data_IF_726657866793
#
_entry.id   IF_726657866793
#
_cell.length_a   1.000
_cell.length_b   1.000
_cell.length_c   1.000
_cell.angle_alpha   90.00
_cell.angle_beta   90.00
_cell.angle_gamma   90.00
#
_symmetry.space_group_name_H-M   'P 1'
#
loop_
_entity.id
_entity.type
_entity.pdbx_description
1 polymer ?
#
# COMPACT_ATOMS: atom_id res chain seq x y z
N UNK A 1 27.22 -3.83 -1.92
CA UNK A 1 26.41 -4.35 -3.08
C UNK A 1 25.13 -4.77 -2.12
N UNK A 2 23.48 -4.57 -2.73
CA UNK A 2 23.11 -4.76 -1.49
C UNK A 2 21.99 -6.04 -2.56
N UNK A 3 21.39 -7.09 -1.80
CA UNK A 3 20.43 -8.32 -2.43
C UNK A 3 19.29 -8.35 -1.37
N UNK A 4 17.75 -8.37 -1.94
CA UNK A 4 16.55 -8.43 -1.46
C UNK A 4 15.98 -9.32 -1.58
N UNK A 5 16.09 -10.33 -0.44
CA UNK A 5 15.35 -11.71 -0.76
C UNK A 5 14.32 -11.87 -0.13
N UNK A 6 13.62 -12.19 -1.18
CA UNK A 6 11.96 -12.82 -0.84
C UNK A 6 11.49 -13.79 -1.47
N UNK A 7 10.75 -14.42 -0.50
CA UNK A 7 9.96 -15.57 -1.16
C UNK A 7 8.87 -14.87 -2.25
N UNK A 8 8.84 -16.12 -3.41
CA UNK A 8 8.13 -15.50 -4.46
C UNK A 8 6.92 -15.27 -4.32
N UNK A 9 6.07 -15.80 -3.11
CA UNK A 9 4.58 -15.73 -2.85
C UNK A 9 4.21 -14.55 -2.22
N UNK A 10 5.76 -14.11 -1.58
CA UNK A 10 5.28 -12.54 -1.16
C UNK A 10 5.66 -11.14 -2.09
N UNK A 11 6.36 -11.28 -3.14
CA UNK A 11 6.52 -10.32 -4.05
C UNK A 11 5.15 -9.25 -4.17
N UNK A 12 3.95 -9.34 -3.58
CA UNK A 12 2.80 -8.10 -3.53
C UNK A 12 3.17 -7.50 -2.23
N UNK A 13 3.87 -7.74 -1.50
CA UNK A 13 3.92 -7.23 0.01
C UNK A 13 5.07 -6.07 -0.16
N UNK A 14 4.43 -4.97 0.42
CA UNK A 14 4.84 -3.60 0.41
C UNK A 14 6.40 -3.36 0.46
N UNK A 15 6.27 -3.97 2.00
CA UNK A 15 8.06 -4.24 2.27
C UNK A 15 8.98 -4.47 1.20
N UNK A 16 9.04 -5.28 0.41
CA UNK A 16 9.90 -5.57 -0.98
C UNK A 16 9.54 -4.54 -1.71
N UNK A 17 8.88 -3.71 -2.10
CA UNK A 17 8.63 -3.09 -3.15
C UNK A 17 9.55 -1.50 -2.40
N UNK A 18 9.36 -0.68 -0.48
CA UNK A 18 9.99 -0.30 -0.16
C UNK A 18 11.19 -0.34 0.38
N UNK A 19 12.08 -1.59 0.16
CA UNK A 19 13.01 -1.83 0.41
C UNK A 19 14.17 -1.50 -0.94
N UNK A 20 13.25 -1.94 -1.76
CA UNK A 20 13.78 -1.70 -3.28
C UNK A 20 14.23 -0.39 -4.14
N UNK A 21 12.93 0.58 -3.65
CA UNK A 21 12.89 1.97 -3.76
C UNK A 21 13.33 2.97 -3.15
N UNK A 22 13.86 2.41 -1.57
CA UNK A 22 14.44 3.23 -0.67
C UNK A 22 16.13 3.00 -1.07
N UNK A 23 16.44 1.36 -1.18
CA UNK A 23 17.79 1.40 -1.83
C UNK A 23 18.37 2.20 -3.36
N UNK A 24 16.92 2.57 -4.21
CA UNK A 24 17.23 2.98 -5.29
C UNK A 24 17.11 5.02 -4.96
N UNK A 25 16.59 5.04 -4.11
CA UNK A 25 16.45 6.46 -3.28
C UNK A 25 17.50 6.94 -2.88
N UNK A 26 18.78 6.08 -2.21
CA UNK A 26 20.09 5.63 -1.50
C UNK A 26 21.29 5.67 -2.87
N UNK A 27 20.56 5.43 -4.00
CA UNK A 27 21.44 5.57 -4.94
C UNK A 27 22.67 4.04 -5.01
N UNK A 28 22.12 2.98 -4.09
CA UNK A 28 22.88 2.26 -3.97
C UNK A 28 22.77 0.91 -5.23
N UNK A 29 23.83 0.32 -5.66
CA UNK A 29 23.20 -0.66 -6.43
C UNK A 29 22.77 -1.98 -5.72
N UNK A 30 21.75 -2.43 -6.29
CA UNK A 30 20.44 -3.37 -5.51
C UNK A 30 20.49 -4.65 -6.38
N UNK A 31 19.47 -5.54 -6.02
CA UNK A 31 19.09 -6.66 -6.58
C UNK A 31 18.03 -7.34 -6.15
N UNK A 32 17.06 -8.02 -6.49
CA UNK A 32 15.95 -9.15 -6.23
C UNK A 32 16.50 -10.08 -6.19
N UNK A 33 16.65 -11.33 -5.57
CA UNK A 33 16.55 -13.07 -5.40
C UNK A 33 15.05 -13.36 -4.67
N UNK A 34 14.58 -14.15 -5.60
CA UNK A 34 13.52 -14.78 -5.46
C UNK A 34 13.65 -16.23 -5.32
N UNK A 35 13.19 -16.54 -3.70
CA UNK A 35 13.61 -17.73 -3.01
C UNK A 35 12.32 -18.87 -3.67
N UNK A 36 12.10 -19.87 -4.63
CA UNK A 36 10.99 -20.63 -4.72
C UNK A 36 10.36 -20.45 -3.78
N UNK A 37 9.17 -20.75 -3.90
CA UNK A 37 7.44 -21.04 -3.17
C UNK A 37 7.98 -22.34 -2.57
N UNK A 38 8.54 -22.16 -1.01
CA UNK A 38 8.21 -23.37 0.20
C UNK A 38 7.15 -23.42 0.41
N UNK A 39 6.36 -24.54 -0.52
CA UNK A 39 5.03 -25.62 -0.32
C UNK A 39 4.97 -25.66 1.59
N UNK A 40 5.50 -25.42 2.21
CA UNK A 40 5.52 -25.28 3.60
C UNK A 40 5.11 -24.53 4.13
N UNK A 41 5.55 -23.17 3.77
CA UNK A 41 4.49 -21.62 3.98
C UNK A 41 3.47 -21.06 4.24
N UNK A 42 2.85 -21.83 3.04
CA UNK A 42 1.36 -21.26 2.86
C UNK A 42 0.38 -22.70 3.13
N UNK A 43 1.21 -24.06 3.74
CA UNK A 43 0.82 -25.59 4.25
C UNK A 43 0.51 -25.25 5.53
N UNK A 44 1.69 -24.62 6.18
CA UNK A 44 1.89 -24.84 7.98
C UNK A 44 1.43 -23.88 8.91
N UNK A 45 1.62 -22.24 7.93
CA UNK A 45 1.31 -21.19 8.76
C UNK A 45 0.24 -20.07 7.57
N UNK A 46 -1.19 -20.55 7.40
CA UNK A 46 -1.65 -19.46 6.72
C UNK A 46 -2.57 -18.49 7.22
N UNK A 47 -2.39 -18.60 8.60
CA UNK A 47 -2.35 -17.12 9.90
C UNK A 47 -1.33 -16.12 9.50
N UNK A 48 0.17 -16.40 9.11
CA UNK A 48 1.54 -15.54 9.13
C UNK A 48 0.85 -14.88 7.69
N UNK A 49 0.55 -15.73 6.53
CA UNK A 49 0.48 -15.29 5.06
C UNK A 49 -0.20 -14.34 5.22
N UNK A 50 -0.94 -13.57 6.14
CA UNK A 50 -2.07 -12.63 5.55
C UNK A 50 -1.61 -11.47 6.10
N UNK A 51 -0.70 -11.59 7.73
CA UNK A 51 -0.75 -10.76 8.28
C UNK A 51 0.46 -9.19 7.73
N UNK A 52 -0.15 -8.26 6.86
CA UNK A 52 1.05 -7.53 6.53
C UNK A 52 1.84 -6.59 7.62
N UNK A 53 1.56 -6.65 8.73
CA UNK A 53 2.83 -6.20 9.77
C UNK A 53 3.59 -7.43 10.41
N UNK A 54 3.81 -8.85 10.18
CA UNK A 54 4.41 -10.00 9.91
C UNK A 54 5.23 -10.50 8.80
N UNK A 55 5.56 -9.72 8.10
CA UNK A 55 6.30 -9.86 6.97
C UNK A 55 8.32 -10.28 7.08
N UNK A 56 8.58 -10.41 8.20
CA UNK A 56 10.11 -9.99 8.83
C UNK A 56 10.65 -11.68 8.10
N UNK A 57 9.67 -12.36 8.24
CA UNK A 57 10.07 -14.04 8.37
C UNK A 57 10.75 -14.23 6.51
N UNK A 58 9.92 -13.88 5.86
CA UNK A 58 9.97 -14.02 4.30
C UNK A 58 10.71 -12.77 3.67
N UNK A 59 11.05 -11.71 4.03
CA UNK A 59 11.43 -10.55 3.18
C UNK A 59 13.20 -10.31 3.99
N UNK A 60 14.26 -10.39 3.14
CA UNK A 60 15.67 -10.20 3.98
C UNK A 60 16.38 -9.36 3.23
N UNK A 61 16.99 -8.61 3.80
CA UNK A 61 18.08 -7.51 2.89
C UNK A 61 19.59 -7.80 3.16
N UNK A 62 20.23 -8.60 2.33
CA UNK A 62 21.72 -8.35 2.62
C UNK A 62 22.43 -8.00 1.95
N UNK A 63 23.54 -7.07 2.99
CA UNK A 63 24.64 -5.98 2.70
C UNK A 63 25.91 -7.05 2.00
N UNK A 64 25.90 -7.74 0.55
CA UNK A 64 27.01 -8.12 0.49
C UNK A 64 28.27 -7.36 0.41
N UNK A 65 28.61 -7.38 1.62
CA UNK A 65 30.32 -7.15 1.94
C UNK A 65 31.32 -7.68 1.02
N UNK A 66 32.14 -7.11 0.18
CA UNK A 66 32.95 -7.88 -0.66
C UNK A 66 33.82 -8.91 0.00
N UNK A 67 33.77 -9.56 0.63
CA UNK A 67 34.29 -10.86 1.33
C UNK A 67 35.57 -11.20 -0.09
N UNK A 68 36.73 -10.37 0.08
CA UNK A 68 37.54 -10.80 -1.04
C UNK A 68 38.32 -12.14 -0.10
N UNK A 69 37.52 -13.18 -0.61
CA UNK A 69 37.97 -14.73 -0.57
C UNK A 69 38.07 -15.04 -2.52
N UNK A 70 38.96 -14.26 -3.26
CA UNK A 70 39.67 -14.41 -4.45
C UNK A 70 40.97 -14.38 -4.31
N UNK A 71 42.12 -15.17 -3.66
CA UNK A 71 43.48 -15.04 -3.56
C UNK A 71 43.97 -15.47 -5.05
N UNK A 72 43.95 -13.92 -5.31
CA UNK A 72 44.92 -14.15 -6.80
C UNK A 72 45.80 -12.53 -6.91
N UNK A 73 47.48 -12.78 -6.71
CA UNK A 73 48.43 -11.69 -6.82
C UNK A 73 47.64 -11.35 -8.12
N UNK A 74 48.07 -9.65 -8.14
CA UNK A 74 48.90 -9.08 -8.89
C UNK A 74 48.49 -8.00 -9.08
N UNK A 75 48.96 -6.95 -8.83
CA UNK A 75 49.32 -5.66 -9.85
C UNK A 75 48.64 -4.64 -9.96
N UNK A 76 48.33 -3.20 -9.17
CA UNK A 76 48.34 -1.92 -9.54
C UNK A 76 47.49 -1.80 -10.81
N UNK A 77 46.45 -0.48 -10.60
CA UNK A 77 46.40 0.59 -11.67
C UNK A 77 45.33 1.20 -11.54
N UNK A 78 45.15 2.70 -11.11
CA UNK A 78 43.95 3.37 -10.52
C UNK A 78 43.12 3.51 -11.29
N UNK A 79 41.86 3.98 -10.86
CA UNK A 79 40.40 4.55 -10.98
C UNK A 79 40.13 5.24 -9.72
N UNK A 80 40.05 6.75 -9.85
CA UNK A 80 39.23 7.41 -9.08
C UNK A 80 37.68 7.10 -9.25
N UNK A 81 37.20 6.36 -8.24
CA UNK A 81 35.92 5.59 -8.32
C UNK A 81 35.04 6.44 -7.15
N UNK A 82 34.02 6.96 -7.22
CA UNK A 82 32.92 7.71 -6.60
C UNK A 82 33.31 7.16 -5.02
N UNK A 83 32.30 7.94 -4.02
CA UNK A 83 32.43 7.23 -2.94
C UNK A 83 31.80 5.67 -2.51
N UNK A 84 32.34 4.51 -2.79
CA UNK A 84 31.73 3.44 -2.37
C UNK A 84 31.95 3.51 -0.95
N UNK A 85 30.49 3.46 0.19
CA UNK A 85 30.51 3.74 1.35
C UNK A 85 31.50 2.83 1.46
N UNK A 86 32.18 2.67 2.60
CA UNK A 86 32.90 1.45 3.49
C UNK A 86 32.34 0.87 4.23
N UNK A 87 31.58 -0.28 4.15
CA UNK A 87 31.26 -1.20 5.40
C UNK A 87 32.00 -1.04 6.49
N UNK A 88 31.68 -0.63 7.75
CA UNK A 88 32.04 -0.74 9.09
C UNK A 88 32.45 -2.00 9.33
N UNK A 89 33.72 -2.82 10.13
CA UNK A 89 34.12 -4.15 10.26
C UNK A 89 33.69 -4.09 11.59
N UNK A 90 32.24 -5.09 11.11
CA UNK A 90 31.47 -5.15 12.45
C UNK A 90 29.87 -4.93 12.21
N UNK A 91 29.49 -4.42 11.60
CA UNK A 91 28.09 -3.99 10.74
C UNK A 91 27.20 -5.02 10.93
N UNK A 92 25.64 -5.04 11.14
CA UNK A 92 24.46 -5.56 10.33
C UNK A 92 24.70 -5.83 9.13
N UNK A 93 24.96 -7.35 8.96
CA UNK A 93 25.06 -7.80 7.70
C UNK A 93 23.53 -8.36 6.46
N UNK A 94 22.69 -8.57 7.74
CA UNK A 94 21.20 -9.11 7.63
C UNK A 94 19.98 -7.69 8.53
N UNK A 95 19.50 -7.25 7.43
CA UNK A 95 18.42 -7.10 8.10
C UNK A 95 16.49 -7.18 7.51
N UNK A 96 15.87 -7.28 8.18
CA UNK A 96 14.25 -7.95 7.72
C UNK A 96 13.57 -6.71 7.74
N UNK A 97 13.46 -5.65 7.70
CA UNK A 97 12.83 -4.28 7.86
C UNK A 97 13.25 -3.51 7.19
N UNK A 98 12.61 -2.88 6.22
CA UNK A 98 13.03 -1.91 5.47
C UNK A 98 14.08 -0.66 5.91
N UNK A 99 12.81 -0.09 7.02
CA UNK A 99 13.60 0.90 8.07
C UNK A 99 14.80 0.49 8.24
N UNK A 100 15.18 -0.71 8.68
CA UNK A 100 16.35 -0.42 9.63
C UNK A 100 17.35 -1.11 8.07
N UNK A 101 17.60 -0.54 7.00
CA UNK A 101 18.31 -0.46 6.20
C UNK A 101 19.66 0.60 6.19
N UNK A 102 18.99 1.78 6.97
CA UNK A 102 19.76 2.84 7.19
C UNK A 102 21.17 2.64 8.47
N UNK A 103 20.75 1.35 9.21
CA UNK A 103 22.09 0.53 10.17
C UNK A 103 22.94 0.26 9.46
N UNK A 104 23.12 0.00 8.07
CA UNK A 104 24.10 -0.45 7.82
C UNK A 104 25.05 0.50 6.75
N UNK A 105 24.61 2.19 7.25
CA UNK A 105 25.00 3.36 6.78
C UNK A 105 26.11 3.71 8.22
N UNK A 106 27.35 3.81 8.32
CA UNK A 106 27.95 4.88 9.44
C UNK A 106 27.41 6.07 9.41
N UNK A 107 26.91 6.29 10.90
CA UNK A 107 26.57 8.03 11.18
C UNK A 107 27.37 8.94 10.99
N UNK A 108 28.74 8.41 10.09
CA UNK A 108 29.72 9.17 10.12
C UNK A 108 29.86 10.65 8.84
N UNK A 109 28.73 10.71 8.42
CA UNK A 109 28.16 11.98 7.68
C UNK A 109 27.16 12.62 7.51
N UNK A 110 26.22 12.77 8.71
CA UNK A 110 25.10 13.45 9.32
C UNK A 110 24.91 15.17 9.29
N UNK A 111 24.87 15.53 8.23
CA UNK A 111 24.47 16.92 7.57
C UNK A 111 23.46 17.29 8.27
N UNK A 112 23.09 18.36 8.68
CA UNK A 112 21.34 18.91 9.33
C UNK A 112 20.26 18.30 8.19
N UNK A 113 20.76 18.65 7.03
CA UNK A 113 19.67 18.53 6.46
C UNK A 113 19.26 16.97 6.20
N UNK A 114 20.64 15.91 6.26
CA UNK A 114 20.59 14.35 6.42
C UNK A 114 19.28 13.95 7.42
N UNK A 115 20.03 14.88 8.93
CA UNK A 115 19.00 14.13 9.71
C UNK A 115 17.24 14.56 9.42
N UNK A 116 16.96 15.76 9.04
CA UNK A 116 16.13 15.88 8.95
C UNK A 116 15.31 15.33 7.75
N UNK A 117 15.90 14.86 7.04
CA UNK A 117 15.20 14.06 5.20
C UNK A 117 15.57 12.11 6.33
N UNK A 118 16.39 12.21 6.76
CA UNK A 118 15.89 10.72 8.07
C UNK A 118 14.55 10.85 9.00
N UNK A 119 14.31 12.07 9.85
CA UNK A 119 13.33 11.98 10.67
C UNK A 119 12.01 12.36 9.80
N UNK A 120 11.81 13.00 8.72
CA UNK A 120 10.47 12.65 7.53
C UNK A 120 10.29 11.50 7.00
N UNK A 121 11.53 10.66 6.72
CA UNK A 121 11.54 9.29 6.26
C UNK A 121 10.23 8.57 7.38
N UNK A 122 11.33 8.87 8.98
CA UNK A 122 10.45 7.77 9.97
C UNK A 122 9.29 8.50 10.60
N UNK A 123 9.36 9.59 10.51
CA UNK A 123 7.87 9.81 10.41
C UNK A 123 6.69 9.14 9.33
N UNK A 124 7.05 9.01 7.70
CA UNK A 124 6.65 8.67 6.70
C UNK A 124 6.06 6.75 6.81
N UNK A 125 7.27 6.42 7.44
CA UNK A 125 7.15 4.98 7.83
C UNK A 125 6.60 4.27 8.77
N UNK A 126 6.65 5.10 9.82
CA UNK A 126 5.24 4.71 11.00
C UNK A 126 4.47 4.96 10.58
N UNK A 127 3.57 5.91 9.94
CA UNK A 127 2.17 6.31 9.73
C UNK A 127 2.05 5.21 8.61
N UNK A 128 2.93 4.61 7.67
CA UNK A 128 2.83 3.66 6.88
C UNK A 128 2.63 2.37 7.54
N UNK A 129 3.29 2.49 8.92
CA UNK A 129 2.84 0.90 9.51
C UNK A 129 1.82 0.87 9.89
N UNK A 130 1.71 2.49 10.73
CA UNK A 130 0.25 2.41 10.84
C UNK A 130 -1.26 2.03 10.37
N UNK A 131 -1.07 2.24 9.04
CA UNK A 131 -2.01 2.23 8.04
C UNK A 131 -1.84 0.32 7.62
N UNK A 132 -0.39 -0.20 7.52
CA UNK A 132 -1.00 -1.75 7.75
C UNK A 132 -1.54 -2.07 8.32
N UNK A 133 -1.22 -2.00 9.84
CA UNK A 133 -1.71 -2.51 11.21
C UNK A 133 -3.38 -2.03 10.99
N UNK A 134 -4.09 -1.07 10.75
CA UNK A 134 -5.39 -0.44 10.09
C UNK A 134 -5.98 -1.65 9.53
N UNK A 135 -4.80 -2.26 8.37
CA UNK A 135 -5.56 -3.26 6.80
C UNK A 135 -5.49 -4.69 7.77
N UNK A 136 -4.76 -4.91 8.55
CA UNK A 136 -4.34 -6.44 9.11
C UNK A 136 -5.86 -6.21 9.94
N UNK A 137 -6.33 -5.58 11.19
CA UNK A 137 -7.29 -5.05 12.22
C UNK A 137 -8.64 -5.23 11.11
N UNK A 138 -9.07 -4.93 9.72
CA UNK A 138 -9.81 -4.93 8.99
C UNK A 138 -9.94 -6.48 7.91
N UNK A 139 -8.99 -7.16 7.66
CA UNK A 139 -8.68 -8.65 7.72
C UNK A 139 -9.02 -9.24 8.91
N UNK A 140 -8.81 -9.52 9.95
CA UNK A 140 -9.24 -9.94 10.85
C UNK A 140 -10.36 -9.43 11.41
N UNK A 141 -11.06 -8.50 11.19
CA UNK A 141 -12.37 -8.61 11.37
C UNK A 141 -13.37 -9.13 10.28
N UNK A 142 -13.03 -9.41 9.34
CA UNK A 142 -13.21 -9.99 8.05
C UNK A 142 -13.56 -11.50 8.00
N UNK A 143 -12.69 -12.16 8.85
CA UNK A 143 -12.59 -13.23 8.99
C UNK A 143 -13.21 -13.56 10.24
N UNK A 144 -13.12 -12.65 11.16
CA UNK A 144 -14.31 -12.79 12.24
C UNK A 144 -16.08 -12.82 11.74
N UNK A 145 -16.21 -12.66 10.75
CA UNK A 145 -17.76 -11.92 10.69
C UNK A 145 -18.77 -11.33 10.75
N UNK A 146 -17.79 -10.39 11.84
CA UNK A 146 -18.68 -9.45 12.63
C UNK A 146 -18.70 -7.96 11.96
N UNK A 147 -19.81 -8.09 11.16
CA UNK A 147 -20.20 -6.90 10.22
C UNK A 147 -20.00 -5.51 11.47
N UNK A 148 -20.42 -5.17 12.52
CA UNK A 148 -19.97 -3.68 13.23
C UNK A 148 -18.99 -3.77 13.32
N UNK A 149 -17.78 -4.72 13.94
CA UNK A 149 -16.42 -4.78 14.27
C UNK A 149 -15.99 -4.33 12.99
N UNK A 150 -16.10 -4.41 11.56
CA UNK A 150 -15.72 -4.87 10.28
C UNK A 150 -16.08 -3.30 9.54
N UNK A 151 -17.25 -2.54 10.24
CA UNK A 151 -17.45 -1.36 10.16
C UNK A 151 -16.63 -0.10 10.67
N UNK A 152 -16.33 -0.47 12.09
CA UNK A 152 -15.57 0.43 12.69
C UNK A 152 -14.18 -0.21 12.52
N UNK A 153 -13.46 -1.16 12.45
CA UNK A 153 -12.03 -0.84 11.84
C UNK A 153 -12.15 -0.58 10.64
N UNK A 154 -12.65 -0.73 9.60
CA UNK A 154 -13.05 0.21 8.01
C UNK A 154 -12.99 1.64 8.33
N UNK A 155 -14.18 2.21 9.22
CA UNK A 155 -13.95 3.48 9.14
C UNK A 155 -12.53 4.42 9.43
N UNK A 156 -11.57 3.74 10.97
CA UNK A 156 -10.52 3.73 11.59
C UNK A 156 -9.65 3.80 10.31
N UNK A 157 -9.50 2.87 9.26
CA UNK A 157 -8.79 2.88 8.03
C UNK A 157 -9.23 3.85 7.10
N UNK A 158 -10.33 4.53 6.88
CA UNK A 158 -10.64 5.52 6.27
C UNK A 158 -10.09 6.86 6.76
N UNK A 159 -10.10 6.91 7.97
CA UNK A 159 -9.86 7.75 8.99
C UNK A 159 -8.51 7.77 8.43
N UNK A 160 -7.66 7.23 8.76
CA UNK A 160 -5.91 7.28 8.40
C UNK A 160 -5.89 7.83 7.39
N UNK A 161 -6.59 7.24 5.94
CA UNK A 161 -6.50 7.53 4.43
C UNK A 161 -6.73 9.26 4.83
N UNK A 162 -7.50 9.83 5.40
CA UNK A 162 -7.88 11.10 5.28
C UNK A 162 -7.76 12.01 5.82
N UNK A 163 -6.55 11.98 6.74
CA UNK A 163 -5.54 12.05 7.86
C UNK A 163 -4.26 12.26 6.64
N UNK A 164 -3.91 11.60 5.89
CA UNK A 164 -2.50 11.38 4.84
C UNK A 164 -2.90 12.18 3.74
N UNK A 165 -4.49 12.45 3.18
CA UNK A 165 -5.24 13.44 2.24
C UNK A 165 -5.01 14.96 2.98
N UNK A 166 -5.12 15.01 4.22
CA UNK A 166 -5.00 16.32 5.21
C UNK A 166 -3.23 16.35 5.17
N UNK A 167 -2.38 15.84 4.95
CA UNK A 167 -0.91 15.71 5.79
C UNK A 167 -0.40 16.39 4.47
N UNK A 168 -1.21 16.04 2.99
CA UNK A 168 -0.47 16.36 1.73
C UNK A 168 -1.29 17.80 1.11
N UNK A 169 -2.65 18.38 2.23
CA UNK A 169 -2.97 19.49 1.87
C UNK A 169 -1.69 20.78 2.13
N UNK A 170 -1.17 20.67 2.59
CA UNK A 170 0.39 21.68 2.82
C UNK A 170 1.44 22.24 1.83
N UNK A 171 1.41 21.15 0.67
CA UNK A 171 2.74 21.44 -0.23
C UNK A 171 2.01 21.88 -1.66
N UNK A 172 0.64 22.61 -1.68
CA UNK A 172 0.14 22.88 -3.11
C UNK A 172 0.81 24.87 -3.24
N UNK A 173 2.01 25.36 -2.86
CA UNK A 173 2.54 26.61 -3.75
C UNK A 173 3.23 26.36 -4.28
N UNK A 174 5.08 26.01 -3.85
CA UNK A 174 5.51 25.32 -4.30
C UNK A 174 6.05 24.13 -4.88
N UNK A 175 5.91 23.56 -6.02
CA UNK A 175 5.95 22.57 -6.52
C UNK A 175 7.54 21.90 -6.49
N UNK A 176 8.12 21.02 -5.13
CA UNK A 176 9.29 21.17 -5.15
C UNK A 176 10.02 19.77 -6.24
N UNK A 177 11.03 20.06 -6.87
CA UNK A 177 11.86 18.91 -7.49
C UNK A 177 11.86 17.84 -6.54
N UNK A 178 11.20 17.34 -6.15
CA UNK A 178 11.51 15.84 -5.28
C UNK A 178 11.21 14.59 -5.93
N UNK A 179 11.93 14.51 -6.67
CA UNK A 179 12.09 12.74 -7.57
C UNK A 179 12.75 12.49 -6.24
N UNK A 180 13.64 12.43 -4.98
CA UNK A 180 14.44 12.33 -4.24
C UNK A 180 13.77 12.38 -2.95
N UNK A 181 13.23 12.83 -2.17
CA UNK A 181 12.86 12.71 -0.76
C UNK A 181 12.19 11.04 -0.28
N UNK A 182 12.86 11.05 0.66
CA UNK A 182 13.19 9.37 1.61
C UNK A 182 12.03 9.07 1.79
N UNK A 183 10.90 10.20 2.60
CA UNK A 183 9.76 10.06 2.82
C UNK A 183 8.29 9.82 1.93
N UNK A 184 8.82 9.80 0.57
CA UNK A 184 7.70 9.37 -0.28
C UNK A 184 7.42 8.24 -0.56
N UNK A 185 8.68 7.52 -0.46
CA UNK A 185 8.34 5.92 -0.88
C UNK A 185 7.75 4.78 0.41
N UNK A 186 7.76 4.96 1.53
CA UNK A 186 6.79 4.19 2.10
C UNK A 186 5.62 4.72 2.18
N UNK A 187 5.13 5.41 2.06
CA UNK A 187 3.87 6.13 1.30
C UNK A 187 3.38 5.51 -0.13
N UNK A 188 4.33 6.11 -1.07
CA UNK A 188 4.02 5.16 -2.46
C UNK A 188 3.70 3.80 -1.91
N UNK A 189 4.23 2.96 -1.37
CA UNK A 189 4.18 1.45 -1.57
C UNK A 189 3.01 0.68 -0.77
N UNK A 190 2.65 1.83 -0.01
CA UNK A 190 1.22 1.35 0.85
C UNK A 190 0.16 1.78 -0.05
N UNK A 191 0.03 3.09 -0.63
CA UNK A 191 -0.77 3.18 -1.47
C UNK A 191 -0.93 2.51 -2.55
N UNK A 192 0.28 2.17 -3.40
CA UNK A 192 0.19 1.09 -4.72
C UNK A 192 -0.30 -0.17 -3.98
N UNK A 193 -0.25 -0.53 -2.87
CA UNK A 193 -0.72 -2.39 -1.81
C UNK A 193 -2.01 -1.77 -2.35
N UNK A 194 -2.86 -0.61 -1.08
CA UNK A 194 -3.76 -0.39 -0.99
C UNK A 194 -4.26 -0.19 -2.37
N UNK A 195 -4.00 0.23 -3.63
CA UNK A 195 -5.00 0.35 -4.91
C UNK A 195 -4.91 -0.78 -5.57
N UNK A 196 -3.78 -1.46 -5.98
CA UNK A 196 -3.61 -2.88 -6.85
C UNK A 196 -4.00 -4.05 -6.05
N UNK A 197 -3.32 -4.42 -4.66
CA UNK A 197 -4.05 -5.41 -3.92
C UNK A 197 -5.62 -5.57 -3.49
N UNK A 198 -5.61 -4.51 -2.40
CA UNK A 198 -6.47 -4.61 -1.55
C UNK A 198 -7.96 -3.77 -1.85
N UNK A 199 -7.24 -3.03 -3.31
CA UNK A 199 -8.97 -2.55 -4.36
C UNK A 199 -8.84 -1.25 -3.69
N UNK A 200 -8.24 -0.17 -2.87
CA UNK A 200 -9.08 0.74 -2.24
C UNK A 200 -9.60 1.97 -3.46
N UNK A 201 -10.79 2.41 -3.33
CA UNK A 201 -11.26 3.23 -4.55
C UNK A 201 -10.53 5.14 -3.71
N UNK A 202 -10.20 5.45 -4.98
CA UNK A 202 -9.42 6.61 -5.50
C UNK A 202 -9.95 8.08 -5.36
N UNK A 203 -11.49 7.43 -5.62
CA UNK A 203 -12.59 8.79 -5.69
C UNK A 203 -12.94 9.79 -4.45
N UNK A 204 -12.89 9.56 -3.16
CA UNK A 204 -12.65 10.22 -2.41
C UNK A 204 -11.25 11.08 -1.55
N UNK A 205 -10.35 10.34 -2.45
CA UNK A 205 -8.97 10.71 -2.04
C UNK A 205 -8.56 11.34 -3.55
N UNK A 206 -8.88 12.71 -3.57
CA UNK A 206 -8.29 13.36 -5.29
C UNK A 206 -7.29 13.54 -5.34
N UNK A 207 -6.03 14.22 -4.26
CA UNK A 207 -4.74 14.43 -4.13
C UNK A 207 -3.64 13.37 -3.95
N UNK A 208 -4.18 12.51 -3.23
CA UNK A 208 -3.40 10.92 -3.21
C UNK A 208 -3.30 10.56 -4.21
N UNK A 209 -4.72 10.65 -5.28
CA UNK A 209 -4.61 10.27 -6.62
C UNK A 209 -3.91 10.69 -7.44
N UNK A 210 -3.42 12.27 -7.24
CA UNK A 210 -2.69 13.02 -8.34
C UNK A 210 -1.17 12.53 -7.85
N UNK A 211 -0.99 12.44 -6.55
CA UNK A 211 0.32 12.31 -5.78
C UNK A 211 0.97 11.09 -6.42
N UNK A 212 -0.21 9.40 -6.18
CA UNK A 212 -0.08 8.16 -6.47
C UNK A 212 0.33 8.41 -8.24
N UNK A 213 -0.77 9.11 -8.98
CA UNK A 213 0.01 8.55 -10.56
C UNK A 213 0.90 9.49 -10.85
N UNK A 214 1.51 10.64 -10.40
CA UNK A 214 2.75 11.20 -10.43
C UNK A 214 4.17 10.38 -9.87
N UNK A 215 3.95 9.83 -8.78
CA UNK A 215 4.74 8.78 -8.71
C UNK A 215 5.07 7.53 -8.86
N UNK A 216 3.71 7.17 -9.98
CA UNK A 216 3.71 6.05 -10.58
C UNK A 216 4.38 6.34 -12.10
N UNK A 217 4.13 7.40 -12.44
CA UNK A 217 4.92 8.11 -13.99
C UNK A 217 6.51 8.02 -13.52
N UNK A 218 7.14 8.13 -12.01
CA UNK A 218 8.50 9.00 -12.30
C UNK A 218 9.20 7.79 -12.63
N UNK A 219 10.31 8.33 -13.60
CA UNK A 219 11.50 7.37 -13.44
C UNK A 219 11.66 6.64 -13.07
N UNK A 220 11.70 6.31 -11.43
CA UNK A 220 12.43 5.68 -10.38
C UNK A 220 11.44 4.36 -9.95
N UNK A 221 9.86 4.68 -10.08
CA UNK A 221 9.33 3.64 -10.12
C UNK A 221 8.93 3.00 -11.35
N UNK A 222 9.22 3.47 -12.89
CA UNK A 222 9.33 2.90 -13.53
C UNK A 222 10.35 1.86 -13.73
N UNK A 223 11.64 2.15 -13.29
CA UNK A 223 12.87 1.61 -13.53
C UNK A 223 13.12 0.25 -12.29
N UNK A 224 12.25 0.97 -11.24
CA UNK A 224 12.10 -0.28 -10.52
C UNK A 224 10.84 -1.58 -10.96
N UNK A 225 9.85 -1.09 -11.26
CA UNK A 225 9.00 -2.40 -12.16
C UNK A 225 9.62 -2.86 -13.38
N UNK A 226 10.54 -2.31 -14.27
CA UNK A 226 11.19 -2.73 -15.23
C UNK A 226 12.41 -4.14 -14.08
N UNK A 227 13.08 -3.60 -13.01
CA UNK A 227 13.84 -4.37 -12.54
C UNK A 227 13.02 -5.61 -12.16
N UNK A 228 11.92 -5.34 -11.27
CA UNK A 228 10.92 -6.51 -10.74
C UNK A 228 10.83 -7.28 -12.04
N UNK A 229 9.93 -7.06 -13.17
CA UNK A 229 9.82 -7.73 -14.11
C UNK A 229 10.88 -8.27 -14.66
N UNK A 230 12.15 -7.86 -14.92
CA UNK A 230 13.31 -8.73 -15.39
C UNK A 230 13.34 -9.71 -14.39
N UNK A 231 13.52 -9.69 -13.10
CA UNK A 231 13.95 -10.55 -12.25
C UNK A 231 13.12 -12.19 -12.30
N UNK A 232 11.64 -11.23 -12.19
CA UNK A 232 10.27 -12.68 -12.74
C UNK A 232 10.63 -13.11 -14.06
N UNK A 233 11.30 -12.58 -14.65
CA UNK A 233 10.98 -12.89 -16.29
C UNK A 233 12.34 -14.13 -16.08
N UNK A 234 13.77 -13.60 -15.60
CA UNK A 234 14.48 -14.70 -14.91
C UNK A 234 14.78 -15.64 -14.72
N UNK A 235 14.29 -15.79 -13.51
CA UNK A 235 13.41 -16.47 -12.16
C UNK A 235 12.74 -17.87 -13.55
N UNK A 236 11.84 -17.16 -14.51
CA UNK A 236 10.90 -18.01 -15.35
C UNK A 236 11.65 -19.09 -16.49
N UNK A 237 13.07 -18.31 -16.79
CA UNK A 237 13.69 -19.01 -17.27
C UNK A 237 14.80 -19.78 -17.54
N UNK A 238 14.84 -20.08 -15.54
CA UNK A 238 15.87 -20.80 -15.21
C UNK A 238 15.78 -21.94 -14.65
N UNK A 239 14.19 -21.65 -14.37
CA UNK A 239 13.96 -23.30 -13.52
C UNK A 239 12.09 -23.23 -14.14
N UNK A 240 12.14 -24.60 -15.64
CA UNK A 240 11.63 -25.47 -15.85
C UNK A 240 10.16 -25.12 -15.56
N UNK A 241 9.78 -25.07 -14.06
CA UNK A 241 8.78 -25.29 -13.08
C UNK A 241 8.35 -24.15 -12.41
N UNK A 242 8.22 -22.94 -13.34
CA UNK A 242 8.10 -21.21 -12.34
C UNK A 242 6.87 -21.15 -12.85
N UNK A 243 6.07 -20.96 -11.48
CA UNK A 243 4.64 -20.99 -11.10
C UNK A 243 4.29 -19.37 -10.94
N UNK A 244 4.25 -18.95 -11.59
CA UNK A 244 3.78 -17.21 -11.59
C UNK A 244 3.90 -16.61 -10.59
N UNK A 245 3.86 -15.22 -9.92
CA UNK A 245 3.93 -14.80 -8.51
C UNK A 245 2.33 -14.83 -8.31
N UNK A 246 1.80 -15.70 -7.44
CA UNK A 246 0.13 -15.74 -7.07
C UNK A 246 -0.05 -14.19 -6.98
N UNK A 247 -1.03 -14.19 -7.25
CA UNK A 247 -1.65 -12.92 -6.73
C UNK A 247 -1.92 -13.04 -5.22
N UNK A 248 -2.35 -11.99 -4.33
CA UNK A 248 -2.55 -12.11 -2.94
C UNK A 248 -3.88 -12.47 -3.08
N UNK A 249 -4.01 -13.73 -1.75
CA UNK A 249 -5.08 -13.99 -1.47
C UNK A 249 -6.63 -13.33 -1.18
N UNK A 250 -5.77 -12.13 -0.91
CA UNK A 250 -7.39 -11.50 -0.26
C UNK A 250 -7.25 -10.15 -1.54
N UNK A 251 -6.76 -10.19 -2.96
CA UNK A 251 -7.11 -8.98 -3.40
C UNK A 251 -8.35 -8.52 -3.89
N UNK A 252 -8.85 -7.70 -3.55
CA UNK A 252 -9.80 -6.82 -3.84
C UNK A 252 -10.82 -6.80 -2.68
N UNK A 253 -10.23 -6.85 -1.70
CA UNK A 253 -11.47 -7.18 0.00
C UNK A 253 -11.65 -6.02 0.40
N UNK A 254 -11.06 -4.88 0.07
CA UNK A 254 -12.02 -3.64 0.44
C UNK A 254 -13.21 -3.46 -0.36
N UNK A 255 -13.02 -3.95 -1.60
CA UNK A 255 -14.46 -3.73 -2.59
C UNK A 255 -15.31 -4.67 -2.16
N UNK A 256 -15.29 -6.03 -1.61
CA UNK A 256 -15.60 -7.23 -1.02
C UNK A 256 -16.76 -6.67 0.68
N UNK A 257 -15.78 -5.93 1.13
CA UNK A 257 -16.06 -4.87 2.77
C UNK A 257 -17.09 -3.44 2.72
N UNK A 258 -16.73 -2.81 1.30
CA UNK A 258 -17.85 -2.22 0.65
C UNK A 258 -18.65 -2.23 0.24
N UNK A 259 -19.25 -3.55 -0.58
CA UNK A 259 -20.27 -4.37 -0.65
C UNK A 259 -20.85 -5.05 -0.02
N UNK A 260 -20.26 -5.84 1.22
CA UNK A 260 -20.96 -6.39 2.51
C UNK A 260 -21.36 -5.22 3.68
N UNK A 261 -20.47 -4.16 3.65
CA UNK A 261 -21.23 -3.00 4.62
C UNK A 261 -22.59 -2.02 3.70
N UNK A 262 -22.16 -2.13 2.67
CA UNK A 262 -23.49 -1.75 1.73
C UNK A 262 -25.21 -2.25 1.86
N UNK A 263 -24.57 -3.64 1.69
CA UNK A 263 -25.36 -4.96 1.83
C UNK A 263 -26.59 -5.24 3.25
N UNK A 264 -25.12 -4.99 4.42
CA UNK A 264 -25.80 -4.63 5.74
C UNK A 264 -26.27 -3.46 6.15
N UNK A 265 -25.97 -2.40 5.47
CA UNK A 265 -26.43 -0.85 5.65
C UNK A 265 -27.66 -1.10 5.04
N UNK A 266 -28.29 -1.59 3.85
CA UNK A 266 -29.26 -1.45 2.95
C UNK A 266 -30.54 -2.35 3.55
N UNK A 267 -31.40 -1.27 3.94
CA UNK A 267 -32.61 -1.83 3.92
C UNK A 267 -33.42 -2.44 2.61
N UNK A 268 -34.08 -3.79 2.90
CA UNK A 268 -34.99 -4.12 1.75
C UNK A 268 -35.85 -3.40 1.13
N UNK A 269 -36.19 -2.57 1.95
CA UNK A 269 -37.40 -1.50 1.24
C UNK A 269 -37.15 -0.48 0.44
N UNK A 270 -35.64 -0.02 1.00
CA UNK A 270 -34.83 0.79 0.03
C UNK A 270 -34.37 -0.26 -1.39
N UNK A 271 -33.75 -1.00 -1.39
CA UNK A 271 -33.47 -1.95 -2.36
C UNK A 271 -34.30 -2.24 -3.16
N UNK A 272 -36.00 -2.47 -2.56
CA UNK A 272 -36.55 -2.11 -4.17
C UNK A 272 -37.35 -1.11 -4.79
N UNK A 273 -37.07 0.22 -4.06
CA UNK A 273 -37.36 1.36 -4.82
C UNK A 273 -35.99 1.86 -5.50
N UNK A 274 -34.69 1.80 -5.44
CA UNK A 274 -33.61 2.00 -6.21
C UNK A 274 -33.63 1.18 -7.57
N UNK A 275 -33.15 2.63 -8.26
CA UNK A 275 -33.13 2.23 -9.98
C UNK A 275 -34.95 2.01 -10.34
N UNK A 276 -35.52 2.57 -9.45
CA UNK A 276 -37.21 2.63 -9.88
C UNK A 276 -37.67 3.99 -10.75
N UNK A 277 -38.00 3.92 -11.18
CA UNK A 277 -38.73 5.09 -12.06
C UNK A 277 -39.98 4.87 -12.55
N UNK A 278 -40.97 6.05 -12.02
CA UNK A 278 -42.43 6.22 -12.65
C UNK A 278 -43.38 6.80 -13.51
N UNK A 279 -43.80 6.73 -14.11
CA UNK A 279 -44.29 7.18 -14.90
C UNK A 279 -44.29 9.25 -14.62
N UNK A 280 -44.00 9.56 -13.44
CA UNK A 280 -43.44 10.96 -13.32
C UNK A 280 -42.34 10.91 -12.86
N UNK A 281 -41.38 10.30 -13.18
CA UNK A 281 -39.89 10.39 -13.28
C UNK A 281 -39.70 9.74 -11.88
N UNK A 282 -38.76 10.10 -10.95
CA UNK A 282 -37.71 9.46 -9.50
C UNK A 282 -38.92 9.37 -9.14
N UNK A 283 -39.00 8.21 -7.81
CA UNK A 283 -40.22 8.10 -7.21
C UNK A 283 -40.01 9.15 -5.76
N UNK A 284 -41.10 9.70 -5.32
CA UNK A 284 -41.20 10.76 -4.12
C UNK A 284 -40.49 10.26 -3.04
N UNK A 285 -40.53 8.76 -2.78
CA UNK A 285 -39.73 8.60 -1.47
C UNK A 285 -38.41 8.81 -1.81
N UNK A 286 -37.80 8.68 -3.14
CA UNK A 286 -36.00 8.63 -3.59
C UNK A 286 -36.05 10.39 -3.70
N UNK A 287 -36.53 10.78 -3.96
CA UNK A 287 -36.43 12.55 -4.38
C UNK A 287 -36.81 13.46 -3.08
N UNK A 288 -37.17 12.37 -2.18
CA UNK A 288 -37.59 13.28 -0.70
C UNK A 288 -37.63 12.20 0.40
N UNK A 289 -36.55 11.91 0.40
CA UNK A 289 -35.75 10.80 1.53
C UNK A 289 -34.78 10.97 2.45
N UNK A 290 -34.11 11.94 1.81
CA UNK A 290 -33.42 12.88 2.68
C UNK A 290 -33.68 14.12 3.12
N UNK A 291 -34.55 14.07 4.51
CA UNK A 291 -35.97 15.26 4.41
C UNK A 291 -35.05 15.83 5.23
N UNK A 292 -34.10 17.00 4.87
CA UNK A 292 -33.51 18.06 6.04
C UNK A 292 -34.41 19.19 6.36
N UNK A 293 -35.41 18.50 7.14
CA UNK A 293 -36.81 19.59 7.25
C UNK A 293 -38.06 19.43 6.53
N UNK A 294 -39.43 19.82 6.68
CA UNK A 294 -40.29 19.64 6.13
C UNK A 294 -41.11 20.83 5.49
N UNK A 295 -40.18 21.87 6.07
CA UNK A 295 -40.50 23.15 4.99
C UNK A 295 -39.81 23.42 3.46
N UNK A 296 -38.81 21.96 3.28
CA UNK A 296 -38.12 22.05 1.78
C UNK A 296 -38.76 21.55 0.98
N UNK A 297 -39.38 20.24 1.88
CA UNK A 297 -40.12 19.00 1.29
C UNK A 297 -41.67 19.94 0.18
N UNK A 298 -41.48 19.97 -0.99
CA UNK A 298 -42.62 19.77 -1.86
C UNK A 298 -44.00 19.36 -1.75
N UNK A 299 -45.10 20.16 -1.45
CA UNK A 299 -46.32 18.94 -1.40
C UNK A 299 -46.84 18.99 -2.70
N UNK A 300 -46.37 17.76 -3.06
CA UNK A 300 -46.88 18.08 -4.67
C UNK A 300 -47.94 16.32 -4.53
N UNK A 301 -48.50 16.05 -3.47
CA UNK A 301 -49.20 14.97 -3.33
C UNK A 301 -51.06 15.49 -3.96
N UNK A 302 -51.29 15.39 -4.95
CA UNK A 302 -52.98 15.91 -5.56
C UNK A 302 -54.19 15.24 -4.23
N UNK A 303 -54.87 16.46 -4.50
CA UNK A 303 -56.06 16.05 -3.23
C UNK A 303 -57.04 14.91 -3.22
N UNK A 304 -56.91 13.87 -4.67
CA UNK A 304 -57.63 12.70 -4.25
C UNK A 304 -57.23 12.12 -3.81
N UNK A 305 -55.68 11.40 -3.94
CA UNK A 305 -55.11 10.86 -3.25
C UNK A 305 -54.72 10.98 -1.87
N UNK A 306 -54.68 12.35 -1.56
CA UNK A 306 -54.78 12.79 -0.07
C UNK A 306 -55.80 11.97 0.37
N UNK A 307 -57.03 11.79 0.25
CA UNK A 307 -58.21 10.93 1.24
C UNK A 307 -57.84 9.52 1.01
N UNK A 308 -57.20 9.06 0.28
CA UNK A 308 -56.86 7.53 0.55
C UNK A 308 -56.03 7.30 1.47
N UNK A 309 -54.53 8.25 1.71
CA UNK A 309 -53.62 8.16 2.54
C UNK A 309 -54.67 8.30 4.29
N UNK A 310 -55.00 9.30 3.95
CA UNK A 310 -55.94 9.37 5.62
C UNK A 310 -56.83 8.23 6.03
N UNK A 311 -57.41 7.25 5.44
CA UNK A 311 -58.12 6.36 4.94
C UNK A 311 -57.46 5.36 5.39
N UNK A 312 -56.10 4.83 5.27
CA UNK A 312 -55.23 3.59 5.59
C UNK A 312 -55.21 3.67 7.38
N UNK A 313 -55.46 2.75 8.00
CA UNK A 313 -55.33 2.99 9.33
C UNK A 313 -53.80 2.99 9.89
#
# INVERSE_FOLDING_TARGET
MFAVKCEAAFLWHPAVHHSLLLLRALRQRHTLLLEPVCTTTTAIRPEDFWCLSRFRSFVAIDATGTSSAASFNDAEVGRKESPLLQFSEGGLRRVHDPQHIFYFFPAASSGLEHQRQLQAYLDAALVADHVLHAVDDVLQARNTAEMEVTRQTHSRLMDLLTRLETSLEGDDDELPRETENWSTWPLFTILKFLVEEAGLLLGPFPRVAKAYRQLQDSKAVVAHTRLVNRTLQLTRNDEGFFVPPSPWAYRGFLRDVQRQLADYTADPAERMVDGVSGEKGPLKARVSGARFGMQLVSARMPWTMQREWMRRP
#
